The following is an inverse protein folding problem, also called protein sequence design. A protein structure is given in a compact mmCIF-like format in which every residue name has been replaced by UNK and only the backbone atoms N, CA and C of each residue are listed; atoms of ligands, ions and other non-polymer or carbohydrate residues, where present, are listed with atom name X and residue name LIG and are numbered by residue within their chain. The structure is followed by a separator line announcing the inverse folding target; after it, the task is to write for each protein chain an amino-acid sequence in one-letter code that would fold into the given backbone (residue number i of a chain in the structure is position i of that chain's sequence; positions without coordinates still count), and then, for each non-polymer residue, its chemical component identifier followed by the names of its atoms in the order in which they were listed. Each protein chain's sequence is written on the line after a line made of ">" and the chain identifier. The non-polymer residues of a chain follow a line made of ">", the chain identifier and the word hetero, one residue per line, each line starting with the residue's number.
data_IF_006370638862
#
_entry.id   IF_006370638862
#
_cell.length_a   1.000
_cell.length_b   1.000
_cell.length_c   1.000
_cell.angle_alpha   90.00
_cell.angle_beta   90.00
_cell.angle_gamma   90.00
#
_symmetry.space_group_name_H-M   'P 1'
#
loop_
_entity.id
_entity.type
_entity.pdbx_description
1 polymer ?
#
# COMPACT_ATOMS: atom_id res chain seq x y z
N UNK A 1 16.31 -14.04 10.74
CA UNK A 1 16.17 -12.41 11.15
C UNK A 1 14.72 -12.14 10.98
N UNK A 2 14.05 -11.20 11.93
CA UNK A 2 13.02 -10.66 11.47
C UNK A 2 13.34 -8.65 11.35
N UNK A 3 13.61 -8.47 10.81
CA UNK A 3 13.73 -7.22 10.42
C UNK A 3 13.35 -6.20 10.82
N UNK A 4 12.04 -6.51 10.45
CA UNK A 4 10.79 -5.81 10.04
C UNK A 4 9.72 -5.35 11.52
N UNK A 5 9.94 -6.47 12.59
CA UNK A 5 9.55 -6.35 13.39
C UNK A 5 9.19 -5.57 14.47
N UNK A 6 8.10 -4.72 14.70
CA UNK A 6 6.88 -3.78 15.04
C UNK A 6 7.10 -2.70 13.96
N UNK A 7 7.30 -3.36 13.15
CA UNK A 7 7.34 -2.26 11.68
C UNK A 7 5.72 -2.36 10.89
N UNK A 8 5.20 -1.60 10.85
CA UNK A 8 3.61 -1.66 9.99
C UNK A 8 4.11 -1.48 8.20
N UNK A 9 3.59 -1.92 7.63
CA UNK A 9 3.71 -1.95 6.17
C UNK A 9 2.35 -1.61 5.52
N UNK A 10 1.96 -0.98 4.56
CA UNK A 10 0.91 -0.86 3.56
C UNK A 10 1.28 -1.06 2.12
N UNK A 11 0.50 -1.83 1.35
CA UNK A 11 0.95 -2.09 0.01
C UNK A 11 0.11 -2.46 -0.68
N UNK A 12 -0.28 -1.42 -2.08
CA UNK A 12 -1.18 -1.29 -2.26
C UNK A 12 -1.01 -2.54 -3.41
N UNK A 13 -2.23 -2.63 -4.15
CA UNK A 13 -2.14 -3.58 -5.19
C UNK A 13 -1.36 -5.05 -4.87
N UNK A 14 -1.77 -5.52 -3.39
CA UNK A 14 -1.01 -7.11 -2.87
C UNK A 14 -2.21 -7.85 -3.05
N UNK A 15 -3.25 -7.46 -3.36
CA UNK A 15 -3.94 -9.22 -3.79
C UNK A 15 -3.41 -9.92 -5.10
N UNK A 16 -2.22 -9.84 -5.35
CA UNK A 16 -1.66 -10.73 -6.48
C UNK A 16 -0.56 -10.30 -6.54
N UNK A 17 0.41 -10.79 -7.60
CA UNK A 17 1.80 -10.50 -8.20
C UNK A 17 2.67 -9.93 -7.82
N UNK A 18 3.63 -8.80 -7.72
CA UNK A 18 4.28 -8.51 -6.97
C UNK A 18 3.65 -8.28 -5.48
N UNK A 19 2.41 -7.24 -5.36
CA UNK A 19 2.57 -7.15 -4.25
C UNK A 19 1.62 -8.34 -3.31
N UNK A 20 1.07 -9.08 -3.90
CA UNK A 20 1.17 -10.60 -3.53
C UNK A 20 2.53 -10.76 -2.25
N UNK A 21 3.36 -10.91 -3.54
CA UNK A 21 4.87 -11.45 -2.73
C UNK A 21 5.66 -10.69 -1.71
N UNK A 22 5.35 -9.15 -1.96
CA UNK A 22 5.99 -8.59 -1.20
C UNK A 22 4.60 -8.18 0.06
N UNK A 23 4.02 -9.03 0.11
CA UNK A 23 3.30 -8.67 1.66
C UNK A 23 3.49 -10.27 2.87
N UNK A 24 4.01 -11.16 1.40
CA UNK A 24 4.40 -12.40 2.19
C UNK A 24 6.17 -11.96 2.42
N UNK A 25 6.42 -11.48 2.09
CA UNK A 25 8.13 -11.10 2.09
C UNK A 25 8.09 -10.41 3.54
N UNK A 26 7.23 -9.16 3.65
CA UNK A 26 7.15 -8.36 4.91
C UNK A 26 6.78 -8.79 6.04
N UNK A 27 5.72 -10.12 6.09
CA UNK A 27 4.75 -10.84 6.99
C UNK A 27 5.66 -11.68 7.54
N UNK A 28 6.98 -12.39 6.55
CA UNK A 28 8.04 -13.33 7.30
C UNK A 28 8.84 -12.53 7.98
N UNK A 29 9.14 -11.34 7.02
CA UNK A 29 10.19 -10.05 8.02
C UNK A 29 9.88 -9.83 9.07
N UNK A 30 8.63 -10.07 9.77
CA UNK A 30 7.76 -9.77 11.08
C UNK A 30 7.57 -8.76 11.31
N UNK A 31 7.12 -7.82 9.96
CA UNK A 31 5.70 -6.89 9.86
C UNK A 31 4.53 -7.20 9.89
N UNK A 32 3.61 -6.17 10.49
CA UNK A 32 2.32 -5.85 10.32
C UNK A 32 1.60 -5.57 9.05
N UNK A 33 1.43 -6.61 8.47
CA UNK A 33 0.77 -5.87 6.65
C UNK A 33 -0.03 -5.77 6.66
N UNK A 34 -0.66 -4.19 5.84
CA UNK A 34 -1.98 -4.13 5.52
C UNK A 34 -2.09 -4.40 4.10
N UNK A 35 -2.72 -5.60 3.83
CA UNK A 35 -3.17 -6.02 2.10
C UNK A 35 -4.22 -5.16 1.88
N UNK A 36 -3.61 -3.98 0.78
CA UNK A 36 -4.37 -3.15 0.20
C UNK A 36 -4.62 -3.58 -1.23
N UNK A 37 -6.12 -3.86 -1.89
CA UNK A 37 -6.44 -4.39 -3.23
C UNK A 37 -8.14 -3.66 -3.20
N UNK A 38 -8.75 -3.18 -4.35
CA UNK A 38 -10.11 -2.72 -4.88
C UNK A 38 -10.60 -4.33 -4.27
N UNK A 39 -10.18 -5.41 -4.99
CA UNK A 39 -10.72 -6.70 -4.93
C UNK A 39 -10.18 -7.29 -3.37
N UNK A 40 -11.32 -7.34 -2.91
CA UNK A 40 -11.60 -7.40 -1.18
C UNK A 40 -11.02 -9.08 -1.06
N UNK A 41 -11.77 -10.12 -1.78
CA UNK A 41 -11.31 -11.44 -1.74
C UNK A 41 -9.52 -11.85 -2.05
N UNK A 42 -9.37 -10.99 -2.71
CA UNK A 42 -7.69 -10.94 -3.34
C UNK A 42 -6.97 -10.47 -1.96
N UNK A 43 -7.72 -9.57 -1.55
CA UNK A 43 -6.50 -9.11 -0.36
C UNK A 43 -6.60 -10.08 0.77
N UNK A 44 -8.28 -10.43 1.43
CA UNK A 44 -8.50 -11.57 2.04
C UNK A 44 -7.80 -12.69 2.09
N UNK A 45 -7.81 -13.26 1.08
CA UNK A 45 -6.52 -14.82 0.29
C UNK A 45 -5.39 -14.12 1.07
N UNK A 46 -4.43 -13.36 0.38
CA UNK A 46 -3.55 -12.80 0.43
C UNK A 46 -3.12 -12.64 2.47
N UNK A 47 -4.13 -11.43 3.00
CA UNK A 47 -4.05 -11.59 4.36
C UNK A 47 -4.13 -13.00 5.02
N UNK A 48 -4.62 -14.04 4.64
CA UNK A 48 -4.95 -14.91 5.26
C UNK A 48 -3.42 -16.11 4.88
N UNK A 49 -2.73 -15.98 3.75
CA UNK A 49 -1.43 -16.45 3.23
C UNK A 49 -0.80 -15.97 4.60
N UNK A 50 -0.60 -14.75 4.58
CA UNK A 50 0.26 -14.00 5.48
C UNK A 50 0.56 -14.73 6.96
N UNK A 51 -0.62 -14.48 7.34
CA UNK A 51 -1.23 -15.07 8.68
C UNK A 51 -0.45 -16.84 8.78
N UNK A 52 -1.05 -17.70 8.34
CA UNK A 52 -0.78 -19.36 8.35
C UNK A 52 1.01 -18.97 7.95
N UNK A 53 1.40 -17.99 7.65
CA UNK A 53 3.25 -18.30 7.31
C UNK A 53 3.67 -17.07 8.98
N UNK A 54 2.87 -17.22 9.91
CA UNK A 54 2.95 -17.11 10.73
C UNK A 54 3.24 -15.23 11.08
N UNK A 55 2.68 -14.40 10.23
CA UNK A 55 2.93 -12.87 10.21
C UNK A 55 1.35 -12.62 10.61
N UNK A 56 1.65 -11.41 10.78
CA UNK A 56 0.10 -10.41 11.23
C UNK A 56 -0.12 -9.74 9.43
N UNK A 57 -1.62 -9.49 9.80
CA UNK A 57 -2.05 -9.06 8.33
C UNK A 57 -3.65 -8.51 8.23
N UNK A 58 -3.72 -7.66 7.81
CA UNK A 58 -5.06 -6.70 7.59
C UNK A 58 -5.54 -6.55 6.41
N UNK A 59 -6.61 -7.00 5.88
CA UNK A 59 -7.52 -6.95 4.85
C UNK A 59 -7.73 -5.59 4.34
N UNK A 60 -7.62 -4.69 3.37
CA UNK A 60 -8.02 -3.70 2.88
C UNK A 60 -8.22 -3.36 1.52
N UNK A 61 -9.69 -2.93 1.26
CA UNK A 61 -10.39 -2.55 0.18
C UNK A 61 -10.32 -0.72 -0.77
N UNK A 62 -9.98 0.24 0.57
CA UNK A 62 -9.72 1.63 0.44
C UNK A 62 -9.64 1.69 -1.04
N UNK A 63 -10.17 2.77 -1.73
CA UNK A 63 -9.52 3.50 -2.95
C UNK A 63 -8.48 4.33 -2.70
N UNK A 64 -7.21 4.05 -3.25
CA UNK A 64 -5.90 4.75 -3.64
C UNK A 64 -5.94 5.72 -4.11
N UNK A 65 -6.52 6.02 -5.30
CA UNK A 65 -6.79 7.01 -5.78
C UNK A 65 -7.66 8.64 -5.31
N UNK A 66 -8.65 8.43 -4.25
CA UNK A 66 -9.04 9.06 -3.60
C UNK A 66 -8.17 9.71 -2.31
N UNK A 67 -8.35 10.89 -1.74
CA UNK A 67 -7.99 11.52 -0.37
C UNK A 67 -9.01 10.93 0.61
N UNK A 68 -10.06 10.61 0.10
CA UNK A 68 -11.01 9.94 2.03
C UNK A 68 -10.54 8.04 1.40
N UNK A 69 -10.29 8.01 0.30
CA UNK A 69 -10.44 6.34 0.23
C UNK A 69 -8.77 6.32 1.22
N UNK A 70 -7.46 6.63 0.81
CA UNK A 70 -6.50 6.55 1.58
C UNK A 70 -6.56 6.97 2.89
N UNK A 71 -7.06 8.32 3.26
CA UNK A 71 -7.19 8.24 4.78
C UNK A 71 -7.60 6.97 5.30
N UNK A 72 -9.08 6.32 5.08
CA UNK A 72 -9.33 5.20 5.66
C UNK A 72 -8.49 4.19 5.65
N UNK A 73 -7.68 4.13 4.67
CA UNK A 73 -6.46 2.60 4.68
C UNK A 73 -6.10 3.47 5.63
N UNK A 74 -4.85 4.67 6.17
CA UNK A 74 -4.63 5.07 7.05
C UNK A 74 -5.40 4.72 8.56
N UNK A 75 -6.34 5.00 8.54
CA UNK A 75 -6.98 4.96 9.79
C UNK A 75 -7.03 3.39 10.10
N UNK A 76 -7.69 2.15 8.98
CA UNK A 76 -7.63 1.23 9.81
C UNK A 76 -6.07 0.51 9.52
N UNK A 77 -4.99 0.78 9.23
CA UNK A 77 -3.57 0.07 9.86
C UNK A 77 -3.47 0.78 11.09
N UNK A 78 -3.75 1.69 11.39
CA UNK A 78 -3.37 2.78 12.93
C UNK A 78 -4.10 1.77 14.25
N UNK A 79 -5.45 1.51 13.30
CA UNK A 79 -6.29 1.22 14.26
C UNK A 79 -6.06 -0.24 14.78
N UNK A 80 -5.31 -0.77 13.54
CA UNK A 80 -4.72 -2.53 13.70
C UNK A 80 -3.85 -2.46 14.55
N UNK A 81 -3.11 -1.43 14.33
CA UNK A 81 -1.70 -1.72 14.58
C UNK A 81 -0.61 -0.94 15.31
N UNK A 82 -1.45 0.58 15.25
CA UNK A 82 -0.65 1.45 16.15
C UNK A 82 -0.34 2.52 15.28
N UNK A 83 0.71 1.87 14.90
CA UNK A 83 1.58 3.35 13.77
C UNK A 83 1.78 2.62 12.26
N UNK A 84 2.45 3.53 11.39
CA UNK A 84 2.12 2.87 9.37
C UNK A 84 4.10 3.48 9.66
N UNK A 85 4.38 2.35 9.56
CA UNK A 85 6.09 3.34 8.74
C UNK A 85 6.88 2.94 7.71
N UNK A 86 5.94 2.24 6.85
CA UNK A 86 6.58 1.77 5.11
C UNK A 86 4.88 1.83 4.33
N UNK A 87 5.21 2.66 3.32
CA UNK A 87 4.39 2.63 1.88
C UNK A 87 4.81 1.85 1.10
N UNK A 88 4.15 0.59 0.62
CA UNK A 88 4.64 0.32 -0.71
C UNK A 88 3.58 0.65 -1.57
N UNK A 89 3.85 1.76 -2.43
CA UNK A 89 3.06 2.01 -3.63
C UNK A 89 3.60 0.80 -5.03
N UNK A 90 2.66 -0.05 -4.82
CA UNK A 90 3.04 -0.90 -5.98
C UNK A 90 1.87 -1.02 -6.55
N UNK A 91 0.02 -0.77 -6.67
CA UNK A 91 -0.91 -0.73 -7.51
C UNK A 91 -0.88 -0.32 -8.71
N UNK A 92 -0.98 -0.90 -10.00
CA UNK A 92 -0.88 -0.31 -11.04
C UNK A 92 -1.73 -1.17 -12.04
N UNK A 93 -1.80 -0.36 -13.43
CA UNK A 93 -3.18 -1.18 -14.33
C UNK A 93 -1.91 -1.11 -15.44
N UNK A 94 -2.39 -1.78 -16.48
CA UNK A 94 -1.91 -1.65 -17.77
C UNK A 94 -3.33 -1.42 -18.46
N UNK A 95 -3.19 -0.19 -19.59
CA UNK A 95 -3.73 0.08 -20.85
C UNK A 95 -3.30 0.42 -21.64
N UNK A 96 -2.62 -0.99 -22.65
CA UNK A 96 -1.68 -0.87 -23.57
C UNK A 96 -2.09 -0.79 -24.99
N UNK A 97 -2.11 0.05 -25.73
CA UNK A 97 -2.72 0.69 -27.00
C UNK A 97 -1.81 1.61 -27.76
N UNK A 98 -1.81 1.53 -29.32
CA UNK A 98 -0.94 2.38 -29.76
C UNK A 98 -1.58 3.71 -29.58
N UNK A 99 -0.44 4.59 -29.73
CA UNK A 99 -0.92 6.47 -29.01
C UNK A 99 -2.32 6.37 -29.60
N UNK A 100 -2.10 6.40 -31.02
CA UNK A 100 -3.36 6.92 -31.68
C UNK A 100 -4.59 6.40 -31.65
N UNK A 101 -4.73 5.11 -31.03
CA UNK A 101 -5.86 4.19 -30.70
C UNK A 101 -6.42 4.55 -29.19
N UNK A 102 -5.34 5.08 -28.34
CA UNK A 102 -5.29 5.50 -26.56
C UNK A 102 -6.75 6.38 -26.89
N UNK A 103 -7.20 5.81 -26.08
CA UNK A 103 -9.15 6.58 -25.48
C UNK A 103 -8.75 7.72 -24.30
N UNK A 104 -8.85 9.00 -24.19
CA UNK A 104 -9.09 9.62 -23.12
C UNK A 104 -8.95 9.15 -21.92
N UNK A 105 -10.28 8.26 -21.63
CA UNK A 105 -10.66 7.40 -20.25
C UNK A 105 -9.39 6.31 -20.30
N UNK A 106 -8.51 5.14 -21.20
CA UNK A 106 -7.79 4.77 -20.71
C UNK A 106 -6.19 5.96 -20.18
N UNK A 107 -6.14 6.86 -20.47
CA UNK A 107 -5.47 8.02 -20.60
C UNK A 107 -5.60 8.22 -18.64
N UNK A 108 -6.79 9.11 -18.71
CA UNK A 108 -8.11 9.45 -17.14
C UNK A 108 -6.73 8.07 -16.34
N UNK A 109 -7.62 7.23 -16.55
CA UNK A 109 -7.65 5.82 -15.80
C UNK A 109 -6.01 5.78 -15.20
N UNK A 110 -5.74 5.34 -16.61
CA UNK A 110 -3.60 5.45 -15.67
C UNK A 110 -3.07 6.15 -14.86
N UNK A 111 -3.44 7.37 -15.61
CA UNK A 111 -2.84 9.00 -14.65
C UNK A 111 -3.39 8.77 -13.34
N UNK A 112 -4.86 8.14 -13.00
CA UNK A 112 -5.59 8.03 -11.91
C UNK A 112 -4.75 7.23 -10.90
N UNK A 113 -4.35 6.35 -11.29
CA UNK A 113 -4.14 5.14 -10.55
C UNK A 113 -2.48 5.32 -10.21
N UNK A 114 -1.61 4.92 -11.21
CA UNK A 114 -0.41 5.07 -11.11
C UNK A 114 0.58 6.34 -10.70
N UNK A 115 -0.72 7.82 -11.13
CA UNK A 115 -0.16 9.06 -10.68
C UNK A 115 -0.41 9.33 -9.07
N UNK A 116 -1.85 9.70 -9.12
CA UNK A 116 -3.05 10.00 -8.12
C UNK A 116 -2.92 9.00 -6.90
N UNK A 117 -2.85 8.07 -7.74
CA UNK A 117 -2.43 6.72 -6.25
C UNK A 117 -1.50 6.79 -5.38
N UNK A 118 -0.50 7.16 -6.14
CA UNK A 118 0.96 7.06 -5.53
C UNK A 118 0.97 8.43 -4.79
N UNK A 119 0.47 9.68 -4.77
CA UNK A 119 0.15 10.79 -4.36
C UNK A 119 -0.63 10.67 -2.65
N UNK A 120 -1.79 10.25 -3.39
CA UNK A 120 -2.97 10.27 -2.07
C UNK A 120 -2.72 9.62 -0.40
N UNK A 121 -1.52 8.43 -0.49
CA UNK A 121 -1.16 7.54 0.16
C UNK A 121 0.72 7.95 0.79
N UNK A 122 1.49 8.51 -0.08
CA UNK A 122 2.24 9.51 0.35
C UNK A 122 2.15 10.46 0.44
N UNK A 123 1.26 11.18 0.61
CA UNK A 123 0.83 13.00 1.14
C UNK A 123 0.12 12.56 2.77
N UNK A 124 -0.70 11.65 2.63
CA UNK A 124 -1.21 11.49 4.06
C UNK A 124 -0.27 10.85 5.44
N UNK A 125 0.43 9.99 4.52
CA UNK A 125 1.74 9.59 5.63
C UNK A 125 2.63 10.64 6.12
N UNK A 126 3.29 11.14 4.60
CA UNK A 126 4.40 11.86 4.44
C UNK A 126 3.80 13.08 6.38
N UNK A 127 2.24 13.96 5.46
CA UNK A 127 1.98 14.90 6.93
C UNK A 127 2.53 14.48 8.09
N UNK A 128 1.64 13.06 8.56
CA UNK A 128 1.70 12.09 9.76
C UNK A 128 2.94 12.27 10.57
N UNK A 129 4.11 11.41 9.28
CA UNK A 129 5.43 11.59 10.26
C UNK A 129 5.92 13.36 10.07
N UNK A 130 5.61 13.70 9.39
CA UNK A 130 6.46 15.23 9.54
C UNK A 130 5.88 15.51 10.75
N UNK A 131 4.71 15.46 11.36
CA UNK A 131 4.19 16.15 12.34
C UNK A 131 4.56 15.37 13.66
N UNK A 132 4.37 14.03 13.65
CA UNK A 132 5.46 13.42 14.84
C UNK A 132 6.57 13.50 14.93
N UNK A 133 7.31 13.47 13.89
CA UNK A 133 8.39 14.56 14.15
C UNK A 133 8.83 15.74 14.61
N UNK A 134 8.03 16.61 14.41
CA UNK A 134 7.78 18.10 14.98
C UNK A 134 7.46 17.89 16.49
N UNK A 135 6.62 16.67 16.62
CA UNK A 135 6.03 16.63 18.28
C UNK A 135 7.13 15.86 19.12
N UNK A 136 8.50 15.71 18.27
CA UNK A 136 9.32 15.09 19.19
C UNK A 136 9.77 13.44 19.32
N UNK A 137 9.07 12.66 18.16
CA UNK A 137 9.11 11.50 17.97
C UNK A 137 9.50 10.76 16.87
N UNK A 138 10.53 10.33 17.25
CA UNK A 138 11.12 9.52 16.12
C UNK A 138 10.64 8.43 15.15
N UNK A 139 10.43 8.79 14.15
CA UNK A 139 9.56 7.35 12.80
C UNK A 139 10.81 7.43 12.14
N UNK A 140 10.82 6.21 12.27
CA UNK A 140 11.85 5.64 10.98
C UNK A 140 11.02 5.29 9.90
N UNK A 141 10.59 5.86 8.51
CA UNK A 141 9.84 5.60 7.56
C UNK A 141 10.09 5.47 6.52
N UNK A 142 10.10 4.90 5.31
CA UNK A 142 10.08 4.73 4.25
C UNK A 142 8.77 4.59 3.05
N UNK A 143 9.14 4.89 1.58
CA UNK A 143 8.40 4.80 1.00
C UNK A 143 8.56 4.33 0.05
N UNK A 144 8.64 3.21 -0.87
CA UNK A 144 8.67 2.34 -1.76
C UNK A 144 8.28 2.37 -2.70
N UNK A 145 8.29 2.60 -4.05
CA UNK A 145 7.65 2.96 -5.27
C UNK A 145 8.13 1.86 -6.26
N UNK A 146 6.93 0.91 -7.08
CA UNK A 146 6.93 0.00 -7.89
C UNK A 146 7.08 0.91 -9.24
N UNK A 147 8.35 0.78 -9.96
CA UNK A 147 8.00 1.13 -11.75
C UNK A 147 8.57 0.44 -12.54
N UNK A 148 8.36 0.53 -13.58
CA UNK A 148 8.53 0.24 -15.04
C UNK A 148 9.05 0.97 -15.59
N UNK A 149 10.12 0.10 -16.67
CA UNK A 149 11.12 0.63 -17.69
C UNK A 149 10.21 0.63 -19.53
#
# INVERSE_FOLDING_TARGET
>A
MRICEQRTVIITGAGGGLGRAYALAFGLAGANVVVNDIRLEAAEQVAAEVKAAGGEALANQGDITSMAGAQSIVDAAVAAFGEVHVLVNNAGILRDRMFVSLSEEDWDLVMKVHLKGHFCLANILGRRWRDAAKAGHKIEARIINTSSG
#
